data_IF_704656055576
#
_entry.id   IF_704656055576
#
_cell.length_a   1.000
_cell.length_b   1.000
_cell.length_c   1.000
_cell.angle_alpha   90.00
_cell.angle_beta   90.00
_cell.angle_gamma   90.00
#
_symmetry.space_group_name_H-M   'P 1'
#
loop_
_entity.id
_entity.type
_entity.pdbx_description
1 polymer ?
#
# COMPACT_ATOMS: atom_id res chain seq x y z
N UNK A 1 -2.17 -18.46 -23.69
CA UNK A 1 -3.47 -18.14 -23.44
C UNK A 1 -4.03 -18.08 -21.70
N UNK A 2 -3.71 -18.34 -20.96
CA UNK A 2 -4.22 -18.59 -19.20
C UNK A 2 -3.02 -17.44 -18.93
N UNK A 3 -2.09 -16.97 -19.33
CA UNK A 3 -1.35 -15.29 -18.37
C UNK A 3 -1.85 -14.72 -18.88
N UNK A 4 -2.68 -14.48 -19.74
CA UNK A 4 -3.08 -13.16 -20.27
C UNK A 4 -4.82 -13.11 -19.52
N UNK A 5 -5.43 -14.14 -19.65
CA UNK A 5 -6.48 -14.12 -18.78
C UNK A 5 -6.18 -13.63 -17.32
N UNK A 6 -5.44 -14.53 -16.67
CA UNK A 6 -4.91 -13.77 -15.41
C UNK A 6 -4.65 -12.28 -15.23
N UNK A 7 -3.72 -12.42 -15.74
CA UNK A 7 -2.60 -10.83 -16.09
C UNK A 7 -4.77 -10.01 -16.31
N UNK A 8 -5.25 -10.02 -17.04
CA UNK A 8 -6.24 -8.96 -17.60
C UNK A 8 -7.62 -8.90 -16.30
N UNK A 9 -7.61 -9.88 -14.89
CA UNK A 9 -8.17 -10.55 -14.17
C UNK A 9 -7.62 -9.14 -13.22
N UNK A 10 -6.65 -9.43 -12.78
CA UNK A 10 -5.90 -9.42 -11.46
C UNK A 10 -5.62 -7.76 -11.83
N UNK A 11 -5.39 -7.02 -13.66
CA UNK A 11 -4.89 -6.08 -13.62
C UNK A 11 -6.67 -4.89 -13.53
N UNK A 12 -7.87 -5.49 -14.10
CA UNK A 12 -8.91 -5.27 -13.03
C UNK A 12 -9.45 -4.73 -12.03
N UNK A 13 -8.56 -6.08 -11.27
CA UNK A 13 -9.23 -6.11 -9.51
C UNK A 13 -8.19 -4.80 -9.21
N UNK A 14 -7.25 -4.82 -9.91
CA UNK A 14 -6.31 -3.87 -8.68
C UNK A 14 -6.60 -2.68 -9.20
N UNK A 15 -6.64 -2.30 -11.02
CA UNK A 15 -7.53 -0.65 -11.21
C UNK A 15 -8.98 -0.73 -10.23
N UNK A 16 -9.77 -1.03 -10.05
CA UNK A 16 -10.53 -0.95 -9.52
C UNK A 16 -10.48 -0.08 -7.87
N UNK A 17 -9.58 -1.21 -7.27
CA UNK A 17 -8.79 -1.08 -5.82
C UNK A 17 -8.04 0.26 -6.04
N UNK A 18 -6.61 0.36 -6.93
CA UNK A 18 -6.30 1.89 -7.32
C UNK A 18 -7.39 2.89 -7.12
N UNK A 19 -7.82 2.43 -8.02
CA UNK A 19 -9.18 4.06 -7.85
C UNK A 19 -9.76 4.63 -6.73
N UNK A 20 -10.34 3.43 -6.17
CA UNK A 20 -10.93 3.33 -4.90
C UNK A 20 -10.42 4.20 -3.01
N UNK A 21 -8.86 3.57 -3.18
CA UNK A 21 -7.85 4.41 -2.53
C UNK A 21 -7.46 5.49 -2.79
N UNK A 22 -7.22 6.20 -4.25
CA UNK A 22 -7.36 7.25 -4.82
C UNK A 22 -8.31 8.10 -4.38
N UNK A 23 -9.37 8.03 -4.86
CA UNK A 23 -11.13 8.53 -4.41
C UNK A 23 -11.02 8.83 -2.96
N UNK A 24 -11.02 7.52 -1.72
CA UNK A 24 -10.79 7.98 -0.52
C UNK A 24 -9.40 8.68 0.43
N UNK A 25 -9.07 8.72 -0.41
CA UNK A 25 -7.50 9.34 -0.25
C UNK A 25 -7.74 10.84 -0.66
N UNK A 26 -8.51 11.33 -1.34
CA UNK A 26 -8.73 12.59 -1.87
C UNK A 26 -9.84 13.20 -1.12
N UNK A 27 -11.04 12.10 -0.76
CA UNK A 27 -11.50 13.05 0.41
C UNK A 27 -10.87 13.29 1.85
N UNK A 28 -10.49 12.48 2.17
CA UNK A 28 -9.56 12.42 3.75
C UNK A 28 -8.66 13.43 3.78
N UNK A 29 -7.73 13.77 2.58
CA UNK A 29 -6.68 14.91 2.46
C UNK A 29 -7.42 16.38 2.52
N UNK A 30 -8.93 16.38 1.62
CA UNK A 30 -9.58 17.61 1.55
C UNK A 30 -10.12 18.04 2.89
N UNK A 31 -10.73 16.89 3.55
CA UNK A 31 -11.53 17.01 5.09
C UNK A 31 -9.92 17.18 5.91
N UNK A 32 -9.09 16.90 6.24
CA UNK A 32 -7.58 17.28 6.63
C UNK A 32 -7.12 18.96 5.98
N UNK A 33 -7.13 19.32 5.31
CA UNK A 33 -6.93 20.76 5.11
C UNK A 33 -8.26 21.23 5.11
N UNK A 34 -9.32 21.26 4.92
CA UNK A 34 -10.71 22.16 5.80
C UNK A 34 -10.49 22.22 7.44
N UNK A 35 -10.11 20.80 7.91
CA UNK A 35 -9.94 20.79 9.23
C UNK A 35 -8.85 21.73 10.21
N UNK A 36 -7.61 21.48 9.03
CA UNK A 36 -6.39 22.59 9.74
C UNK A 36 -6.98 24.13 9.91
N UNK A 37 -8.33 24.88 9.06
CA UNK A 37 -8.26 26.12 9.29
C UNK A 37 -9.73 26.08 9.84
N UNK A 38 -10.24 25.01 10.75
CA UNK A 38 -11.24 24.98 11.51
C UNK A 38 -11.01 25.24 12.88
N UNK A 39 -11.40 26.24 13.92
CA UNK A 39 -11.47 26.36 15.13
C UNK A 39 -12.22 25.78 15.79
N UNK A 40 -11.54 25.58 17.24
CA UNK A 40 -12.70 24.17 18.25
C UNK A 40 -12.09 23.07 18.69
N UNK A 41 -12.34 22.50 20.17
CA UNK A 41 -12.19 21.23 20.38
C UNK A 41 -12.79 20.09 19.52
N UNK A 42 -13.81 19.90 19.06
CA UNK A 42 -14.28 19.44 17.77
C UNK A 42 -13.54 19.12 16.20
N UNK A 43 -13.03 20.38 16.31
CA UNK A 43 -12.70 20.21 15.08
C UNK A 43 -10.54 19.66 14.86
N UNK A 44 -10.43 19.82 16.28
CA UNK A 44 -9.33 19.19 16.87
C UNK A 44 -9.13 17.28 16.88
N UNK A 45 -10.44 17.28 16.99
CA UNK A 45 -10.70 15.52 17.47
C UNK A 45 -11.11 14.82 15.85
N UNK A 46 -11.70 15.67 15.22
CA UNK A 46 -11.98 15.10 13.81
C UNK A 46 -10.36 15.10 13.21
N UNK A 47 -9.78 16.35 13.42
CA UNK A 47 -8.59 16.02 12.74
C UNK A 47 -7.68 14.83 12.62
N UNK A 48 -7.67 14.50 14.45
CA UNK A 48 -6.71 13.60 14.43
C UNK A 48 -7.70 12.07 14.28
N UNK A 49 -8.55 12.10 13.87
CA UNK A 49 -9.60 10.88 13.59
C UNK A 49 -9.15 10.71 12.16
N UNK A 50 -9.02 11.72 11.53
CA UNK A 50 -9.12 11.80 10.24
C UNK A 50 -7.49 11.94 9.39
N UNK A 51 -6.36 12.17 10.47
CA UNK A 51 -5.35 11.42 10.09
C UNK A 51 -4.98 10.13 10.49
N UNK A 52 -5.63 9.78 11.55
CA UNK A 52 -5.72 7.95 11.79
C UNK A 52 -6.31 7.17 10.78
N UNK A 53 -7.28 7.52 10.21
CA UNK A 53 -7.82 6.97 8.87
C UNK A 53 -6.91 7.08 7.85
N UNK A 54 -6.25 7.96 7.47
CA UNK A 54 -5.14 8.35 6.18
C UNK A 54 -3.91 7.42 6.39
N UNK A 55 -3.57 7.13 7.91
CA UNK A 55 -2.79 6.20 8.11
C UNK A 55 -3.15 4.77 8.13
N UNK A 56 -4.03 4.33 8.47
CA UNK A 56 -4.60 3.41 8.10
C UNK A 56 -5.22 3.03 6.41
N UNK A 57 -5.20 4.11 6.02
CA UNK A 57 -5.31 3.89 4.55
C UNK A 57 -4.21 3.63 3.72
N UNK A 58 -2.88 4.63 4.06
CA UNK A 58 -1.60 3.62 3.61
C UNK A 58 -1.15 2.44 3.85
N UNK A 59 -1.38 2.24 5.48
CA UNK A 59 -0.31 0.79 5.47
C UNK A 59 -1.98 -0.35 4.41
N UNK A 60 -3.28 0.03 4.43
CA UNK A 60 -3.83 -1.21 3.92
C UNK A 60 -3.01 -1.04 1.70
N UNK A 61 -3.15 -0.12 1.90
CA UNK A 61 -2.37 -0.09 0.40
C UNK A 61 -1.04 -0.33 0.39
N UNK A 62 -0.09 -0.55 1.13
CA UNK A 62 1.07 -0.75 1.10
C UNK A 62 0.70 -2.52 1.12
N UNK A 63 -0.23 -3.25 1.69
CA UNK A 63 -0.41 -4.78 1.55
C UNK A 63 -1.31 -5.00 0.69
N UNK A 64 -2.18 -4.78 -0.17
CA UNK A 64 -3.34 -4.63 -0.54
C UNK A 64 -2.72 -5.51 -1.96
N UNK A 65 -1.92 -4.64 -2.74
CA UNK A 65 -1.31 -4.99 -4.24
C UNK A 65 0.06 -6.10 -4.09
N UNK A 66 0.74 -6.41 -3.61
CA UNK A 66 1.01 -8.21 -3.22
C UNK A 66 0.43 -8.43 -2.61
N UNK A 67 -0.76 -8.60 -2.36
CA UNK A 67 -1.77 -9.63 -1.91
C UNK A 67 -2.68 -9.95 -3.06
N UNK A 68 -2.89 -8.73 -3.90
CA UNK A 68 -3.58 -9.22 -5.41
C UNK A 68 -2.66 -9.82 -5.98
N UNK A 69 -1.60 -9.93 -5.97
CA UNK A 69 -0.39 -10.65 -6.99
C UNK A 69 -0.24 -11.94 -6.51
N UNK A 70 -0.80 -12.16 -5.13
CA UNK A 70 -0.06 -13.87 -4.62
C UNK A 70 -1.47 -14.37 -4.29
N UNK A 71 -2.16 -14.16 -4.27
CA UNK A 71 -4.07 -14.62 -4.16
C UNK A 71 -4.58 -14.85 -4.93
N UNK A 72 -5.01 -15.57 -5.52
CA UNK A 72 -6.13 -15.40 -6.80
C UNK A 72 -8.08 -15.90 -5.77
N UNK A 73 -8.11 -14.24 -5.12
CA UNK A 73 -9.64 -14.59 -4.48
C UNK A 73 -10.76 -13.19 -4.91
N UNK A 74 -11.71 -13.26 -4.60
CA UNK A 74 -12.87 -12.46 -4.42
C UNK A 74 -11.40 -11.01 -3.85
N UNK A 75 -12.34 -9.88 -4.64
CA UNK A 75 -12.10 -8.52 -3.83
C UNK A 75 -12.18 -8.26 -2.36
N UNK A 76 -13.40 -9.13 -2.19
CA UNK A 76 -13.55 -8.69 -0.56
C UNK A 76 -12.73 -9.42 0.37
N UNK A 77 -12.37 -10.91 -0.45
CA UNK A 77 -11.42 -11.80 0.35
C UNK A 77 -9.87 -11.08 0.58
N UNK A 78 -9.53 -10.45 -0.36
CA UNK A 78 -8.09 -9.46 -0.62
C UNK A 78 -8.14 -8.68 -0.01
N UNK A 79 -9.18 -8.15 0.13
CA UNK A 79 -8.84 -6.64 1.54
C UNK A 79 -8.76 -7.00 2.38
N UNK A 80 -9.78 -7.98 3.17
CA UNK A 80 -9.95 -8.78 4.19
C UNK A 80 -8.18 -9.07 4.69
N UNK A 81 -7.98 -10.02 3.74
CA UNK A 81 -6.30 -10.54 4.24
C UNK A 81 -5.25 -9.84 3.98
N UNK A 82 -5.34 -8.80 3.40
CA UNK A 82 -4.46 -7.35 3.70
C UNK A 82 -4.60 -6.41 5.02
N UNK A 83 -5.92 -6.32 5.05
CA UNK A 83 -6.14 -6.21 6.05
C UNK A 83 -5.74 -6.38 7.83
N UNK A 84 -6.02 -7.95 7.79
CA UNK A 84 -5.23 -9.15 8.66
C UNK A 84 -4.04 -9.09 8.65
N UNK A 85 -3.25 -8.97 7.23
CA UNK A 85 -1.92 -9.38 7.30
C UNK A 85 -0.86 -8.27 8.11
N UNK A 86 -1.18 -6.92 7.78
CA UNK A 86 -0.89 -5.91 8.16
C UNK A 86 -0.97 -5.62 9.73
N UNK A 87 -2.14 -6.04 10.59
CA UNK A 87 -2.25 -6.07 11.72
C UNK A 87 -1.40 -7.36 12.49
N UNK A 88 -1.45 -8.55 12.22
CA UNK A 88 -0.81 -10.39 12.41
C UNK A 88 0.66 -9.69 12.47
N UNK A 89 1.47 -8.79 11.05
CA UNK A 89 3.12 -8.92 11.06
C UNK A 89 3.26 -7.42 11.46
N UNK A 90 2.79 -6.32 13.07
CA UNK A 90 2.82 -5.24 12.78
C UNK A 90 4.54 -4.54 12.72
N UNK A 91 5.07 -5.41 13.53
CA UNK A 91 7.07 -4.84 12.98
C UNK A 91 7.21 -4.80 11.51
N UNK A 92 6.90 -5.75 11.32
CA UNK A 92 6.99 -5.71 9.27
C UNK A 92 6.73 -4.52 8.92
N UNK A 93 5.11 -4.80 9.10
CA UNK A 93 4.31 -2.99 8.83
C UNK A 93 5.04 -1.62 9.15
N UNK A 94 5.46 -1.50 10.05
CA UNK A 94 6.29 -0.48 10.49
C UNK A 94 7.81 -0.61 9.39
N UNK A 95 8.49 -1.46 9.31
CA UNK A 95 9.42 -1.59 8.33
C UNK A 95 9.10 -1.16 6.96
N UNK A 96 8.47 -1.60 6.29
CA UNK A 96 7.65 -1.15 4.76
C UNK A 96 7.27 -0.04 5.13
N UNK A 97 6.49 0.48 6.12
CA UNK A 97 6.16 1.95 5.85
C UNK A 97 7.40 2.53 6.21
N UNK A 98 8.50 2.48 6.59
CA UNK A 98 9.62 3.16 6.82
C UNK A 98 10.14 3.48 5.72
N UNK A 99 10.64 1.87 5.10
CA UNK A 99 11.12 1.80 3.89
C UNK A 99 10.48 2.89 2.64
N UNK A 100 9.31 2.81 2.95
CA UNK A 100 9.04 3.55 1.94
C UNK A 100 8.40 4.95 1.94
N UNK A 101 7.95 5.22 3.30
CA UNK A 101 7.79 6.92 3.98
C UNK A 101 9.29 7.47 3.64
N UNK A 102 9.90 6.85 4.50
CA UNK A 102 11.38 7.55 4.92
C UNK A 102 12.16 8.16 3.69
N UNK A 103 12.40 7.70 2.65
CA UNK A 103 13.14 8.23 1.20
C UNK A 103 12.41 8.99 0.42
N UNK A 104 10.60 8.52 0.28
CA UNK A 104 9.83 10.41 -0.29
C UNK A 104 10.00 11.80 0.77
N UNK A 105 10.15 11.10 1.97
CA UNK A 105 10.12 12.33 2.43
C UNK A 105 11.24 12.74 2.83
N UNK A 106 12.50 11.95 2.70
CA UNK A 106 13.96 12.85 2.26
C UNK A 106 13.60 13.72 1.02
N UNK A 107 13.37 13.28 -0.28
CA UNK A 107 13.16 13.99 -1.43
C UNK A 107 12.19 15.12 -0.73
N UNK A 108 11.43 15.31 -0.29
CA UNK A 108 10.28 16.36 -0.20
C UNK A 108 11.07 18.05 0.68
N UNK A 109 12.10 17.31 1.70
CA UNK A 109 12.99 17.80 2.36
C UNK A 109 14.11 18.90 1.55
N UNK A 110 14.16 18.36 0.25
CA UNK A 110 15.64 19.04 -0.02
C UNK A 110 15.17 19.27 -1.56
N UNK A 111 14.80 20.71 -1.55
CA UNK A 111 14.27 21.27 -2.51
C UNK A 111 15.38 21.73 -3.86
N UNK A 112 16.90 21.60 -3.59
CA UNK A 112 17.36 22.18 -4.68
C UNK A 112 17.93 20.65 -5.49
N UNK A 113 18.04 19.54 -4.63
CA UNK A 113 18.01 18.23 -5.35
C UNK A 113 16.92 17.61 -6.14
N UNK A 114 15.43 18.38 -5.83
CA UNK A 114 14.07 17.68 -6.34
C UNK A 114 14.17 16.89 -7.59
N UNK A 115 14.99 18.06 -8.68
CA UNK A 115 14.88 16.98 -10.30
C UNK A 115 15.81 15.66 -10.36
N UNK A 116 16.95 16.06 -9.48
CA UNK A 116 17.78 14.31 -9.38
C UNK A 116 17.26 13.58 -8.79
N UNK A 117 16.29 13.65 -7.78
CA UNK A 117 15.73 12.82 -6.79
C UNK A 117 14.48 12.66 -7.87
N UNK A 118 13.63 12.94 -8.55
CA UNK A 118 12.76 12.84 -9.57
C UNK A 118 13.76 11.66 -10.96
N UNK A 119 14.49 12.39 -11.27
CA UNK A 119 14.86 10.96 -12.16
C UNK A 119 15.26 10.00 -11.09
N UNK A 120 16.52 9.76 -10.27
CA UNK A 120 16.29 8.58 -9.65
C UNK A 120 15.32 7.87 -9.63
N UNK A 121 14.03 8.61 -8.99
CA UNK A 121 12.88 7.84 -8.25
C UNK A 121 12.26 7.28 -9.50
N UNK A 122 12.04 8.00 -10.94
CA UNK A 122 11.38 7.56 -12.07
C UNK A 122 12.67 6.05 -12.63
N UNK A 123 13.61 5.87 -12.53
CA UNK A 123 14.56 5.09 -13.62
C UNK A 123 14.60 3.51 -11.98
N UNK A 124 14.96 3.83 -11.03
CA UNK A 124 15.06 3.00 -10.03
C UNK A 124 14.34 2.97 -8.57
N UNK A 125 14.24 4.26 -8.27
CA UNK A 125 13.44 4.37 -6.88
C UNK A 125 12.19 3.41 -6.87
N UNK A 126 10.80 3.08 -7.01
CA UNK A 126 9.83 2.83 -6.73
C UNK A 126 10.23 1.37 -7.34
N UNK A 127 11.08 0.81 -8.16
CA UNK A 127 10.99 -0.46 -8.02
C UNK A 127 12.11 -1.12 -6.99
N UNK A 128 13.34 -0.49 -6.83
CA UNK A 128 13.90 -0.61 -5.49
C UNK A 128 13.33 -0.85 -4.29
N UNK A 129 12.37 -0.04 -4.25
CA UNK A 129 11.47 -0.09 -2.96
C UNK A 129 10.14 -1.34 -3.11
N UNK A 130 9.62 -1.49 -4.47
CA UNK A 130 9.31 -2.42 -4.33
C UNK A 130 9.64 -3.95 -4.08
N UNK A 131 10.34 -4.04 -4.71
CA UNK A 131 11.83 -5.14 -4.26
C UNK A 131 11.96 -5.44 -3.46
N UNK A 132 12.35 -4.58 -2.41
CA UNK A 132 12.61 -4.72 -0.92
C UNK A 132 11.03 -5.03 0.06
N UNK A 133 10.20 -4.36 -0.34
CA UNK A 133 8.56 -4.68 0.05
C UNK A 133 8.78 -6.30 0.13
N UNK A 134 8.73 -6.28 -0.93
CA UNK A 134 8.49 -7.95 -2.12
C UNK A 134 9.16 -8.84 -0.81
N UNK A 135 10.83 -8.81 -0.98
CA UNK A 135 11.19 -9.61 -0.10
C UNK A 135 11.07 -9.72 0.97
N UNK A 136 10.63 -8.40 1.97
CA UNK A 136 10.11 -8.96 3.48
C UNK A 136 8.85 -9.55 3.45
N UNK A 137 7.50 -9.57 2.16
CA UNK A 137 6.75 -10.29 2.58
C UNK A 137 6.56 -11.00 1.88
N UNK A 138 7.50 -11.54 1.22
CA UNK A 138 7.80 -13.37 0.68
C UNK A 138 7.91 -14.21 1.56
N UNK A 139 8.83 -13.33 2.93
CA UNK A 139 8.71 -14.32 3.73
C UNK A 139 8.23 -15.20 4.39
N UNK A 140 6.48 -13.95 4.81
CA UNK A 140 5.73 -14.44 5.02
C UNK A 140 4.58 -15.18 4.50
N UNK A 141 4.88 -14.46 3.27
CA UNK A 141 3.72 -15.49 2.05
C UNK A 141 3.94 -16.68 2.19
N UNK A 142 5.45 -17.12 2.22
CA UNK A 142 5.94 -18.63 1.94
C UNK A 142 5.53 -19.51 3.07
N UNK A 143 4.81 -19.03 4.19
CA UNK A 143 3.92 -19.82 5.52
C UNK A 143 2.89 -19.92 5.09
N UNK A 144 2.21 -19.00 4.24
CA UNK A 144 0.88 -18.93 4.04
C UNK A 144 0.39 -19.74 2.85
N UNK A 145 1.58 -20.25 1.34
CA UNK A 145 1.43 -20.80 0.74
C UNK A 145 1.31 -22.43 0.61
N UNK A 146 0.55 -23.03 0.51
CA UNK A 146 0.48 -24.82 0.64
C UNK A 146 2.01 -24.78 -0.02
N UNK A 147 2.42 -26.17 0.21
CA UNK A 147 3.80 -26.43 0.06
C UNK A 147 3.52 -27.01 -1.61
N UNK A 148 4.73 -26.97 -2.30
CA UNK A 148 4.84 -27.15 -3.58
C UNK A 148 4.88 -27.60 -4.16
N UNK A 149 4.76 -28.85 -3.47
CA UNK A 149 4.11 -30.37 -3.95
C UNK A 149 2.98 -30.29 -4.30
N UNK A 150 1.98 -29.77 -3.60
CA UNK A 150 0.62 -29.91 -3.94
C UNK A 150 0.12 -29.47 -5.18
N UNK A 151 1.01 -28.70 -5.16
CA UNK A 151 0.35 -27.45 -6.78
C UNK A 151 0.68 -28.55 -8.13
N UNK A 152 1.58 -29.40 -8.32
CA UNK A 152 2.09 -30.77 -9.83
C UNK A 152 1.04 -30.73 -9.68
N UNK A 153 -0.09 -31.30 -8.78
CA UNK A 153 -0.94 -31.87 -9.13
C UNK A 153 -2.79 -31.78 -9.61
N UNK A 154 -2.79 -29.54 -9.62
CA UNK A 154 -3.93 -29.28 -10.18
C UNK A 154 -3.08 -28.91 -11.73
#
# INVERSE_FOLDING_TARGET
KTFFFFFKENFKQSLIIWLLILAAGAVIILNIRFLLHAEGSAAHMLFYLSVGVLTLLIIFTLYIFPVIATFANTLGALCRNAFLLAFMHFPTTIAIAVITIFPLYMTYLDAKLQPLYACCWFFFGFGLVAFINSMLLYRFFKKLLPPEEDISLL
#
